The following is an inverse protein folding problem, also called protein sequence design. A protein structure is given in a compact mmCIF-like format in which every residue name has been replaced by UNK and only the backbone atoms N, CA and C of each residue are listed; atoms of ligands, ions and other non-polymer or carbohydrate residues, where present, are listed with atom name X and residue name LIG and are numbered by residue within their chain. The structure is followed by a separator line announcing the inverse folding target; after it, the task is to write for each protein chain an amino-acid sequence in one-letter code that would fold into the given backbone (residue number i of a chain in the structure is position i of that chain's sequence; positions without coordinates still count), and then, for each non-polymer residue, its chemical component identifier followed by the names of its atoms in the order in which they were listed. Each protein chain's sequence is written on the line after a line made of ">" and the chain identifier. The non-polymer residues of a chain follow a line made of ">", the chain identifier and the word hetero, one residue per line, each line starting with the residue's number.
data_IF_477001362834
#
_entry.id   IF_477001362834
#
_cell.length_a   1.000
_cell.length_b   1.000
_cell.length_c   1.000
_cell.angle_alpha   90.00
_cell.angle_beta   90.00
_cell.angle_gamma   90.00
#
_symmetry.space_group_name_H-M   'P 1'
#
loop_
_entity.id
_entity.type
_entity.pdbx_description
1 polymer ?
#
# COMPACT_ATOMS: atom_id res chain seq x y z
N UNK A 1 4.80 -13.10 7.74
CA UNK A 1 3.70 -13.05 6.63
C UNK A 1 3.63 -14.34 6.45
N UNK A 2 2.17 -14.94 6.80
CA UNK A 2 1.52 -16.20 6.21
C UNK A 2 1.91 -16.60 5.45
N UNK A 3 1.74 -17.83 4.67
CA UNK A 3 1.95 -18.45 3.35
C UNK A 3 1.26 -17.65 2.31
N UNK A 4 -0.63 -17.90 2.60
CA UNK A 4 -1.09 -16.71 2.23
C UNK A 4 -0.91 -15.52 1.22
N UNK A 5 0.14 -14.59 2.80
CA UNK A 5 0.39 -13.22 2.33
C UNK A 5 1.29 -13.49 1.08
N UNK A 6 2.46 -14.17 1.49
CA UNK A 6 3.62 -14.43 0.67
C UNK A 6 2.84 -14.67 -0.78
N UNK A 7 2.23 -15.30 -1.34
CA UNK A 7 1.80 -15.92 -2.49
C UNK A 7 0.88 -14.71 -3.11
N UNK A 8 0.20 -13.97 -2.51
CA UNK A 8 -0.64 -12.56 -2.61
C UNK A 8 0.21 -11.59 -2.66
N UNK A 9 1.52 -11.22 -2.37
CA UNK A 9 2.98 -10.14 -2.52
C UNK A 9 3.43 -11.03 -3.85
N UNK A 10 3.65 -12.09 -3.83
CA UNK A 10 4.25 -12.72 -5.16
C UNK A 10 3.71 -12.22 -6.79
N UNK A 11 2.13 -12.74 -6.50
CA UNK A 11 1.13 -12.15 -7.58
C UNK A 11 0.91 -10.42 -7.87
N UNK A 12 0.93 -9.63 -6.69
CA UNK A 12 1.38 -8.71 -6.58
C UNK A 12 2.57 -8.17 -7.92
N UNK A 13 3.34 -8.40 -7.35
CA UNK A 13 4.92 -8.40 -8.46
C UNK A 13 4.78 -8.47 -9.66
N UNK A 14 3.79 -10.13 -9.70
CA UNK A 14 3.69 -10.55 -11.40
C UNK A 14 2.54 -9.59 -12.36
N UNK A 15 1.78 -8.79 -11.17
CA UNK A 15 1.24 -7.84 -12.08
C UNK A 15 1.47 -6.83 -12.59
N UNK A 16 2.71 -5.92 -11.41
CA UNK A 16 3.35 -4.93 -11.65
C UNK A 16 4.25 -5.06 -12.59
N UNK A 17 4.62 -5.81 -12.90
CA UNK A 17 5.97 -6.92 -13.28
C UNK A 17 5.65 -6.49 -15.28
N UNK A 18 4.24 -7.05 -15.22
CA UNK A 18 3.42 -7.40 -16.60
C UNK A 18 2.55 -6.24 -17.37
N UNK A 19 2.87 -5.32 -16.28
CA UNK A 19 1.81 -4.01 -16.71
C UNK A 19 2.46 -2.99 -16.62
N UNK A 20 3.74 -2.29 -15.57
CA UNK A 20 4.07 -1.64 -15.45
C UNK A 20 4.96 -0.46 -16.29
N UNK A 21 5.06 -1.41 -17.46
CA UNK A 21 5.73 -0.90 -19.04
C UNK A 21 4.85 -0.20 -19.58
N UNK A 22 3.63 -0.56 -19.87
CA UNK A 22 2.71 -0.04 -20.20
C UNK A 22 2.14 1.23 -19.49
N UNK A 23 1.55 1.19 -18.57
CA UNK A 23 1.29 2.13 -17.53
C UNK A 23 2.37 3.52 -17.23
N UNK A 24 3.53 3.12 -17.71
CA UNK A 24 4.66 4.00 -17.60
C UNK A 24 4.69 4.85 -18.82
N UNK A 25 4.55 4.52 -20.10
CA UNK A 25 4.49 5.21 -21.33
C UNK A 25 2.90 5.88 -21.37
N UNK A 26 1.89 5.81 -20.99
CA UNK A 26 0.61 6.06 -20.62
C UNK A 26 0.72 7.73 -20.86
N UNK A 27 0.11 8.55 -21.91
CA UNK A 27 0.30 9.53 -22.19
C UNK A 27 -0.46 10.44 -21.24
N UNK A 28 -1.40 9.51 -20.32
CA UNK A 28 -2.56 10.90 -19.61
C UNK A 28 -1.32 10.44 -18.16
N UNK A 29 -0.37 9.39 -17.72
CA UNK A 29 0.58 9.45 -16.60
C UNK A 29 1.31 11.05 -16.28
N UNK A 30 0.73 11.39 -15.05
CA UNK A 30 1.30 12.89 -14.43
C UNK A 30 3.24 12.67 -14.25
N UNK A 31 3.84 13.81 -14.13
CA UNK A 31 4.80 13.55 -14.18
C UNK A 31 5.15 13.75 -12.87
N UNK A 32 4.62 14.94 -11.77
CA UNK A 32 4.87 15.28 -10.97
C UNK A 32 4.35 14.88 -9.49
N UNK A 33 3.13 13.50 -9.70
CA UNK A 33 1.77 13.16 -9.17
C UNK A 33 2.36 11.92 -8.26
N UNK A 34 2.53 11.24 -7.41
CA UNK A 34 2.43 10.08 -7.01
C UNK A 34 1.21 9.68 -7.61
N UNK A 35 1.46 8.28 -8.38
CA UNK A 35 0.56 7.52 -9.03
C UNK A 35 0.91 5.84 -8.60
N UNK A 36 -0.03 5.28 -8.50
CA UNK A 36 -0.04 3.95 -8.29
C UNK A 36 1.25 2.81 -9.64
N UNK A 37 2.04 1.97 -9.97
CA UNK A 37 2.60 1.52 -10.82
C UNK A 37 2.33 0.77 -11.44
N UNK A 38 0.44 0.22 -11.04
CA UNK A 38 -0.64 -0.25 -11.97
C UNK A 38 -1.83 0.21 -11.10
N UNK A 39 -3.01 -0.17 -11.84
CA UNK A 39 -4.43 -0.18 -10.57
C UNK A 39 -4.01 0.83 -10.06
N UNK A 40 -5.22 0.62 -8.71
CA UNK A 40 -5.57 2.31 -8.50
C UNK A 40 -4.82 2.76 -6.70
N UNK A 41 -4.82 3.80 -6.80
CA UNK A 41 -4.28 4.07 -5.55
C UNK A 41 -5.38 5.42 -5.11
N UNK A 42 -5.50 5.21 -3.54
CA UNK A 42 -6.09 6.11 -3.03
C UNK A 42 -5.19 6.46 -1.64
N UNK A 43 -5.96 7.29 -0.81
CA UNK A 43 -5.42 7.83 0.27
C UNK A 43 -4.30 7.43 0.70
N UNK A 44 -3.22 8.57 0.81
CA UNK A 44 -1.78 8.61 1.15
C UNK A 44 -2.23 8.76 2.95
N UNK A 45 -1.26 7.67 3.07
CA UNK A 45 -1.22 7.40 4.62
C UNK A 45 0.21 6.94 5.25
N UNK A 46 0.63 6.89 6.17
CA UNK A 46 1.36 6.39 7.23
C UNK A 46 2.72 7.19 6.64
N UNK A 47 2.58 8.31 6.52
CA UNK A 47 3.29 9.78 6.40
C UNK A 47 4.39 9.62 7.35
N UNK A 48 5.90 9.29 7.35
CA UNK A 48 6.95 9.62 8.06
C UNK A 48 7.92 10.25 7.29
N UNK A 49 8.90 11.22 8.39
CA UNK A 49 10.58 11.16 7.77
C UNK A 49 11.42 10.45 8.53
N UNK A 50 12.28 9.63 7.86
CA UNK A 50 13.35 8.94 8.98
C UNK A 50 14.59 9.09 8.73
N UNK A 51 15.59 9.42 9.17
CA UNK A 51 16.99 10.00 8.50
C UNK A 51 17.25 10.76 7.69
N UNK A 52 16.42 11.69 7.21
CA UNK A 52 16.13 12.12 5.73
C UNK A 52 15.46 12.11 4.77
N UNK A 53 14.90 10.54 5.05
CA UNK A 53 14.11 9.70 3.90
C UNK A 53 12.23 9.98 4.03
N UNK A 54 11.55 10.50 3.42
CA UNK A 54 10.29 10.46 3.52
C UNK A 54 9.89 9.48 2.77
N UNK A 55 8.82 8.34 3.88
CA UNK A 55 8.05 7.14 3.41
C UNK A 55 6.60 8.35 3.44
N UNK A 56 5.74 7.88 2.16
CA UNK A 56 4.44 7.73 1.73
C UNK A 56 3.95 6.03 1.67
N UNK A 57 3.18 6.01 2.42
CA UNK A 57 2.30 4.71 2.37
C UNK A 57 1.22 4.90 1.00
N UNK A 58 0.59 4.11 0.84
CA UNK A 58 -1.22 4.35 0.24
C UNK A 58 -1.90 3.04 0.09
N UNK A 59 -3.02 3.44 0.24
CA UNK A 59 -4.15 2.65 -0.45
C UNK A 59 -4.36 1.65 -1.30
N UNK A 60 -4.17 0.71 -2.11
CA UNK A 60 -3.51 0.08 -3.12
C UNK A 60 -3.97 -1.28 -3.82
N UNK A 61 -4.69 -0.74 -4.54
CA UNK A 61 -5.01 -1.95 -5.57
C UNK A 61 -4.74 -2.20 -6.72
N UNK A 62 -3.58 -3.35 -6.81
CA UNK A 62 -2.63 -3.59 -8.34
C UNK A 62 -3.41 -4.23 -9.09
N UNK A 63 -5.00 -5.15 -8.80
CA UNK A 63 -5.59 -6.15 -10.28
C UNK A 63 -6.87 -5.34 -10.85
N UNK A 64 -6.95 -3.96 -9.82
CA UNK A 64 -8.27 -3.42 -10.50
C UNK A 64 -7.84 -1.56 -10.82
N UNK A 65 -9.20 -1.08 -11.63
CA UNK A 65 -9.35 0.18 -11.07
C UNK A 65 -10.33 0.97 -10.29
N UNK A 66 -10.97 0.19 -10.08
CA UNK A 66 -11.70 0.45 -9.13
C UNK A 66 -11.56 0.51 -7.16
N UNK A 67 -10.69 0.16 -7.20
CA UNK A 67 -9.70 0.20 -5.43
C UNK A 67 -10.69 -1.42 -4.99
N UNK A 68 -10.79 -2.15 -5.29
CA UNK A 68 -11.62 -3.34 -5.04
C UNK A 68 -10.69 -3.70 -3.18
N UNK A 69 -9.10 -4.02 -3.81
CA UNK A 69 -8.71 -4.54 -3.03
C UNK A 69 -7.96 -3.63 -2.09
N UNK A 70 -7.49 -3.57 -0.96
CA UNK A 70 -7.27 -2.87 0.03
C UNK A 70 -5.95 -3.25 0.56
N UNK A 71 -4.42 -3.05 -0.15
CA UNK A 71 -2.99 -2.89 0.47
C UNK A 71 -2.02 -1.80 0.52
N UNK A 72 -1.31 -1.73 0.96
CA UNK A 72 -0.37 -0.52 1.25
C UNK A 72 0.78 -0.78 0.20
N UNK A 73 0.98 0.39 -1.21
CA UNK A 73 1.90 0.53 -1.50
C UNK A 73 3.07 1.29 -0.72
N UNK A 74 4.19 1.68 -1.29
CA UNK A 74 5.08 2.12 -0.81
C UNK A 74 6.02 2.80 -0.90
N UNK A 75 6.09 4.13 -0.92
CA UNK A 75 6.95 5.34 -2.10
C UNK A 75 8.07 5.68 -0.76
N UNK A 76 9.07 5.86 -1.27
CA UNK A 76 9.90 6.64 -0.55
C UNK A 76 11.10 8.00 -1.48
N UNK A 77 11.32 9.23 -0.68
CA UNK A 77 12.08 10.28 -1.29
C UNK A 77 13.07 10.74 -0.43
N UNK A 78 13.87 11.02 -1.09
CA UNK A 78 15.00 12.26 -0.12
C UNK A 78 14.89 13.86 -0.20
N UNK A 79 13.63 13.92 -1.30
CA UNK A 79 13.59 15.75 -1.77
C UNK A 79 12.16 15.94 -1.99
N UNK A 80 10.74 15.01 -1.99
CA UNK A 80 9.62 15.07 -1.91
C UNK A 80 9.31 15.17 -3.17
N UNK A 81 10.44 15.01 -4.19
CA UNK A 81 9.74 15.53 -6.24
C UNK A 81 10.40 14.35 -7.08
N UNK A 82 11.41 13.54 -6.36
CA UNK A 82 11.60 12.11 -7.06
C UNK A 82 11.50 11.18 -5.96
N UNK A 83 10.72 10.23 -6.21
CA UNK A 83 9.89 9.16 -5.73
C UNK A 83 10.14 7.79 -6.03
N UNK A 84 10.78 6.83 -5.52
CA UNK A 84 10.94 5.67 -5.31
C UNK A 84 10.50 4.62 -5.17
N UNK A 85 9.50 3.74 -5.67
CA UNK A 85 8.62 2.59 -5.11
C UNK A 85 9.24 1.50 -4.70
N UNK A 86 8.80 1.27 -3.47
CA UNK A 86 9.53 -0.40 -2.79
C UNK A 86 8.61 -1.24 -3.03
N UNK A 87 7.71 -1.30 -3.44
CA UNK A 87 6.72 -2.25 -3.66
C UNK A 87 5.25 -2.25 -2.61
N UNK A 88 4.92 -3.50 -2.13
CA UNK A 88 3.31 -3.15 -1.30
C UNK A 88 3.89 -4.37 0.09
N UNK A 89 4.31 -3.52 0.95
CA UNK A 89 5.25 -4.43 2.04
C UNK A 89 3.62 -4.62 3.31
N UNK A 90 2.49 -4.36 2.90
CA UNK A 90 1.18 -4.77 3.35
C UNK A 90 0.54 -5.49 3.02
N UNK A 91 0.13 -6.63 3.08
CA UNK A 91 -1.13 -7.29 2.10
C UNK A 91 -1.93 -7.97 3.39
N UNK A 92 -3.13 -8.33 2.60
CA UNK A 92 -4.28 -8.50 4.02
C UNK A 92 -3.20 -10.46 3.91
N UNK A 93 -3.30 -10.65 5.12
CA UNK A 93 -2.36 -11.86 6.04
C UNK A 93 -2.94 -12.60 7.28
N UNK A 94 -3.81 -11.74 8.05
CA UNK A 94 -4.72 -12.21 8.87
C UNK A 94 -6.05 -12.17 8.98
N UNK A 95 -6.96 -12.88 9.76
CA UNK A 95 -7.97 -12.91 9.75
C UNK A 95 -9.08 -11.51 10.16
N UNK A 96 -7.71 -10.53 10.66
CA UNK A 96 -8.52 -9.37 11.23
C UNK A 96 -8.59 -8.08 9.87
N UNK A 97 -7.63 -8.72 9.10
CA UNK A 97 -7.17 -8.00 7.79
C UNK A 97 -8.07 -8.77 6.50
N UNK A 98 -8.46 -9.19 6.35
CA UNK A 98 -8.89 -10.48 5.35
C UNK A 98 -9.46 -9.55 4.36
N UNK A 99 -10.53 -8.73 4.99
CA UNK A 99 -11.02 -7.62 3.72
C UNK A 99 -10.56 -6.57 3.24
N UNK A 100 -9.56 -6.18 4.00
CA UNK A 100 -8.38 -5.29 3.58
C UNK A 100 -7.11 -4.24 4.78
N UNK A 101 -6.12 -4.17 4.39
CA UNK A 101 -5.49 -3.50 5.43
C UNK A 101 -5.97 -1.95 4.98
N UNK A 102 -6.60 -1.49 5.44
CA UNK A 102 -7.44 -0.28 5.60
C UNK A 102 -6.06 0.71 6.16
N UNK A 103 -6.10 2.44 5.41
CA UNK A 103 -5.99 3.33 6.26
C UNK A 103 -4.99 3.55 7.64
N UNK A 104 -4.19 3.90 8.19
CA UNK A 104 -3.44 4.48 9.22
C UNK A 104 -2.00 5.40 9.29
N UNK A 105 -1.25 5.57 10.12
CA UNK A 105 -0.35 6.10 10.31
C UNK A 105 0.71 5.20 10.07
N UNK A 106 1.91 5.83 10.28
CA UNK A 106 3.20 5.07 10.61
C UNK A 106 4.08 6.31 11.24
N UNK A 107 5.27 6.37 12.94
CA UNK A 107 5.82 6.69 13.46
C UNK A 107 7.33 6.16 13.75
N UNK A 108 8.27 6.65 13.63
CA UNK A 108 9.83 6.16 13.78
C UNK A 108 10.10 6.75 15.23
N UNK A 109 10.71 5.69 15.49
CA UNK A 109 11.61 5.60 17.37
C UNK A 109 12.59 4.84 17.07
N UNK A 110 13.59 5.25 17.55
CA UNK A 110 15.42 4.52 17.93
C UNK A 110 15.50 3.37 16.64
N UNK A 111 15.73 4.19 15.35
CA UNK A 111 16.01 3.66 13.91
C UNK A 111 15.02 2.24 14.08
N UNK A 112 13.57 2.07 14.10
CA UNK A 112 12.82 1.52 13.60
C UNK A 112 11.63 2.25 13.41
N UNK A 113 10.99 1.90 12.37
CA UNK A 113 9.44 2.26 11.27
C UNK A 113 8.22 1.25 12.31
N UNK A 114 7.55 2.17 13.10
CA UNK A 114 6.43 1.22 13.36
C UNK A 114 4.86 1.85 12.93
N UNK A 115 4.10 1.00 12.26
CA UNK A 115 3.17 1.12 11.31
C UNK A 115 1.47 0.70 11.96
N UNK A 116 0.62 1.67 12.28
CA UNK A 116 0.10 1.45 12.42
C UNK A 116 -1.38 1.83 11.56
N UNK A 117 -2.11 0.26 11.29
CA UNK A 117 -3.13 0.25 10.50
C UNK A 117 -4.35 -0.42 11.06
N UNK A 118 -5.76 -0.21 9.90
CA UNK A 118 -7.26 -0.65 10.50
C UNK A 118 -7.06 -2.20 9.27
N UNK A 119 -7.32 -2.96 10.21
CA UNK A 119 -7.59 -4.05 9.84
C UNK A 119 -8.79 -4.15 9.21
N UNK A 120 -9.53 -4.65 7.92
CA UNK A 120 -10.90 -4.82 7.65
C UNK A 120 -11.39 -5.94 7.81
N UNK A 121 -12.68 -6.24 8.64
CA UNK A 121 -13.69 -7.37 8.39
C UNK A 121 -14.90 -7.05 7.72
N UNK A 122 -15.47 -7.60 6.64
CA UNK A 122 -16.82 -7.31 6.43
C UNK A 122 -17.48 -8.72 6.98
N UNK A 123 -18.74 -8.47 7.41
CA UNK A 123 -19.36 -9.32 8.02
C UNK A 123 -20.54 -9.52 6.80
N UNK A 124 -21.44 -10.89 6.65
CA UNK A 124 -22.84 -10.87 5.56
C UNK A 124 -23.66 -10.10 6.47
N UNK A 125 -23.94 -8.82 5.48
CA UNK A 125 -25.08 -8.36 6.31
C UNK A 125 -24.87 -6.90 6.65
N UNK A 126 -23.73 -6.64 7.23
CA UNK A 126 -23.31 -5.80 8.12
C UNK A 126 -22.27 -5.37 7.81
N UNK A 127 -21.94 -3.86 7.64
CA UNK A 127 -20.30 -3.22 7.44
C UNK A 127 -19.65 -2.84 8.71
N UNK A 128 -18.70 -3.74 9.51
CA UNK A 128 -18.40 -4.01 10.93
C UNK A 128 -16.71 -3.80 10.61
N UNK A 129 -15.98 -2.60 11.51
CA UNK A 129 -14.76 -2.32 11.31
C UNK A 129 -14.19 -2.65 11.97
N UNK A 130 -13.11 -3.60 12.44
CA UNK A 130 -12.50 -4.20 13.77
C UNK A 130 -11.13 -2.91 13.35
N UNK A 131 -11.13 -2.23 14.55
CA UNK A 131 -9.70 -1.70 14.56
C UNK A 131 -9.04 -2.34 15.38
N UNK A 132 -7.47 -2.39 14.93
CA UNK A 132 -6.45 -3.35 15.13
C UNK A 132 -5.28 -2.48 14.56
N UNK A 133 -4.55 -2.46 15.63
CA UNK A 133 -3.18 -1.98 15.09
C UNK A 133 -1.72 -3.40 15.14
N UNK A 134 -1.01 -3.11 14.60
CA UNK A 134 0.00 -3.94 14.36
C UNK A 134 1.32 -2.96 14.34
N UNK A 135 1.98 -3.56 15.29
CA UNK A 135 3.58 -3.07 15.52
C UNK A 135 4.11 -3.87 14.85
#
# INVERSE_FOLDING_TARGET
>A
MKEAGKRLAERIRREEKEKREAVSHDPWRLRFHLMPPVGWLNDPNGLVQRNGVYHVFFQYSPFDVNGKDKFWGHYISQDLLHWQYLGTPFVTDEDFDRNGVYSGCAYAENGKLYVFYTGNVKLEGDYDYILQGRR
#
